data_IF_001904129725
#
_entry.id   IF_001904129725
#
_cell.length_a   1.000
_cell.length_b   1.000
_cell.length_c   1.000
_cell.angle_alpha   90.00
_cell.angle_beta   90.00
_cell.angle_gamma   90.00
#
_symmetry.space_group_name_H-M   'P 1'
#
loop_
_entity.id
_entity.type
_entity.pdbx_description
1 polymer ?
#
# COMPACT_ATOMS: atom_id res chain seq x y z
N UNK A 1 41.22 47.15 -0.26
CA UNK A 1 41.41 46.06 0.50
C UNK A 1 42.15 44.51 -0.48
N UNK A 2 43.32 44.69 0.53
CA UNK A 2 44.01 43.48 -0.34
C UNK A 2 44.47 42.35 0.38
N UNK A 3 44.21 41.45 -0.12
CA UNK A 3 44.10 39.96 0.54
C UNK A 3 45.63 39.73 0.00
N UNK A 4 46.14 38.59 1.53
CA UNK A 4 47.26 37.58 1.09
C UNK A 4 47.15 36.56 1.63
N UNK A 5 47.35 35.35 1.57
CA UNK A 5 47.34 34.08 2.15
C UNK A 5 47.99 33.31 1.62
N UNK A 6 48.76 32.32 2.76
CA UNK A 6 49.40 31.03 2.19
C UNK A 6 48.64 29.70 2.88
N UNK A 7 48.51 28.65 2.06
CA UNK A 7 47.99 27.81 2.77
C UNK A 7 46.28 27.57 2.50
N UNK A 8 45.97 27.25 4.09
CA UNK A 8 44.41 27.44 5.11
C UNK A 8 44.10 29.23 5.58
N UNK A 9 45.04 29.86 5.27
CA UNK A 9 45.14 31.08 6.16
C UNK A 9 45.24 31.96 5.03
N UNK A 10 44.00 33.00 5.35
CA UNK A 10 43.84 34.42 4.65
C UNK A 10 44.31 35.46 5.49
N UNK A 11 44.97 36.35 5.31
CA UNK A 11 45.56 37.86 5.72
C UNK A 11 44.57 39.02 5.00
N UNK A 12 44.14 39.49 5.63
CA UNK A 12 43.48 40.88 5.31
C UNK A 12 43.88 41.93 5.57
N UNK A 13 44.17 42.62 5.21
CA UNK A 13 44.44 44.26 5.45
C UNK A 13 43.69 45.80 4.67
N UNK A 14 42.87 46.48 5.62
CA UNK A 14 42.13 47.28 5.15
C UNK A 14 42.71 48.73 6.12
N UNK A 15 42.31 49.98 5.27
CA UNK A 15 42.28 51.14 5.93
C UNK A 15 41.50 51.76 6.14
N UNK A 16 41.40 52.41 7.61
CA UNK A 16 39.61 52.46 7.81
C UNK A 16 40.37 54.37 8.63
N UNK A 17 39.20 55.42 8.25
CA UNK A 17 39.32 56.26 8.67
C UNK A 17 39.84 56.84 10.19
N UNK A 18 41.28 57.52 10.94
CA UNK A 18 41.52 57.65 11.86
C UNK A 18 40.80 58.45 13.14
N UNK A 19 39.92 57.82 13.07
CA UNK A 19 38.53 58.56 14.02
C UNK A 19 38.44 57.44 14.98
N UNK A 20 37.66 57.44 16.57
CA UNK A 20 36.90 56.54 17.21
C UNK A 20 35.52 56.44 16.62
N UNK A 21 35.69 55.01 16.30
CA UNK A 21 34.14 54.57 15.76
C UNK A 21 34.02 52.87 15.66
N UNK A 22 32.86 52.65 15.79
CA UNK A 22 32.43 51.19 15.54
C UNK A 22 32.27 50.20 14.68
N UNK A 23 33.40 49.40 14.08
CA UNK A 23 33.45 48.70 12.80
C UNK A 23 32.80 47.52 12.30
N UNK A 24 32.11 47.08 11.78
CA UNK A 24 31.77 46.12 11.63
C UNK A 24 32.23 45.09 10.50
N UNK A 25 32.78 44.18 10.73
CA UNK A 25 33.87 43.60 10.01
C UNK A 25 32.75 42.02 9.56
N UNK A 26 32.81 41.65 8.25
CA UNK A 26 31.96 40.93 7.36
C UNK A 26 33.09 39.94 6.65
N UNK A 27 33.09 39.06 6.86
CA UNK A 27 33.76 37.89 6.63
C UNK A 27 32.74 36.95 5.60
N UNK A 28 32.93 36.32 4.48
CA UNK A 28 32.28 35.55 3.29
C UNK A 28 32.89 35.29 2.88
N UNK A 29 32.75 33.84 2.16
CA UNK A 29 33.23 32.92 1.49
C UNK A 29 32.45 31.94 0.78
N UNK A 30 32.30 31.46 -0.17
CA UNK A 30 31.47 30.96 -1.03
C UNK A 30 31.03 29.49 -0.06
N UNK A 31 30.75 28.69 0.07
CA UNK A 31 30.61 27.86 0.58
C UNK A 31 30.95 27.27 2.11
N UNK A 32 30.42 28.79 2.90
CA UNK A 32 31.05 29.16 4.09
C UNK A 32 29.93 29.85 4.67
N UNK A 33 29.43 29.92 5.88
CA UNK A 33 28.25 30.93 7.03
C UNK A 33 30.00 32.17 6.69
N UNK A 34 28.75 33.41 6.83
CA UNK A 34 28.94 34.48 7.04
C UNK A 34 28.82 34.79 8.21
N UNK A 35 30.79 35.51 8.67
CA UNK A 35 30.71 35.86 10.37
C UNK A 35 30.86 37.31 10.08
N UNK A 36 30.49 37.75 11.34
CA UNK A 36 30.22 38.94 11.52
C UNK A 36 31.09 39.27 13.17
N UNK A 37 31.76 40.47 13.06
CA UNK A 37 32.54 40.75 14.31
C UNK A 37 32.18 42.90 14.10
N UNK A 38 31.69 42.97 15.69
CA UNK A 38 31.94 44.41 16.01
C UNK A 38 33.46 44.35 16.56
N UNK A 39 33.75 45.87 16.21
CA UNK A 39 35.30 46.03 16.99
C UNK A 39 35.01 47.39 16.78
N UNK A 40 35.01 47.93 18.23
CA UNK A 40 35.25 50.00 18.44
C UNK A 40 36.63 50.34 19.30
N UNK A 41 36.70 50.99 18.28
CA UNK A 41 38.22 52.12 18.56
C UNK A 41 37.53 52.77 19.19
N UNK A 42 38.08 52.77 20.47
CA UNK A 42 37.84 54.33 21.58
C UNK A 42 38.62 55.36 21.55
N UNK A 43 39.87 54.63 21.33
CA UNK A 43 40.94 56.34 21.22
C UNK A 43 41.88 55.44 20.01
N UNK A 44 42.58 56.85 19.42
CA UNK A 44 43.35 56.73 18.51
C UNK A 44 44.84 56.39 19.34
N UNK A 45 45.21 55.53 19.35
CA UNK A 45 46.84 55.32 19.23
C UNK A 45 48.31 55.64 18.47
N UNK A 46 49.31 56.39 19.27
CA UNK A 46 49.97 56.35 18.08
C UNK A 46 50.62 55.47 17.20
N UNK A 47 50.13 54.16 17.70
CA UNK A 47 50.46 53.07 16.48
C UNK A 47 49.11 53.38 16.13
N UNK A 48 48.87 53.39 14.29
CA UNK A 48 47.37 53.29 13.99
C UNK A 48 47.40 51.70 13.29
N UNK A 49 47.82 50.51 13.34
CA UNK A 49 47.77 49.64 13.17
C UNK A 49 47.11 48.40 14.53
N UNK A 50 45.85 47.82 13.77
CA UNK A 50 45.22 47.06 14.45
C UNK A 50 44.90 46.20 14.41
N UNK A 51 45.06 45.05 15.04
CA UNK A 51 45.32 43.28 14.95
C UNK A 51 43.71 42.71 15.22
N UNK A 52 42.90 42.04 14.13
CA UNK A 52 41.66 41.63 15.08
C UNK A 52 42.19 40.12 14.84
N UNK A 53 41.04 39.25 15.58
CA UNK A 53 40.93 38.08 16.48
C UNK A 53 40.58 37.16 14.88
N UNK A 54 41.05 35.89 14.86
CA UNK A 54 41.03 35.28 13.68
C UNK A 54 40.10 35.07 13.45
N UNK A 55 39.37 35.08 12.19
CA UNK A 55 38.29 34.44 12.25
C UNK A 55 37.61 33.36 11.25
N UNK A 56 37.36 32.25 12.63
CA UNK A 56 36.57 31.14 11.56
C UNK A 56 35.58 30.85 10.87
N UNK A 57 35.76 30.62 9.50
CA UNK A 57 34.27 30.66 8.86
C UNK A 57 33.83 28.99 8.84
N UNK A 58 32.95 28.72 9.43
CA UNK A 58 32.30 27.25 9.53
C UNK A 58 31.71 27.08 7.83
N UNK A 59 32.00 25.60 7.01
CA UNK A 59 31.02 25.77 6.11
C UNK A 59 30.26 25.31 6.33
N UNK A 60 29.31 26.04 5.48
CA UNK A 60 27.72 25.63 4.87
C UNK A 60 27.83 24.19 4.67
N UNK A 61 26.98 23.60 5.44
CA UNK A 61 26.33 22.25 5.40
C UNK A 61 25.32 22.63 4.25
N UNK A 62 25.16 22.69 3.15
CA UNK A 62 24.15 21.98 2.25
C UNK A 62 23.13 20.89 2.87
N UNK A 63 22.27 21.00 3.51
CA UNK A 63 21.41 20.08 4.11
C UNK A 63 20.72 19.44 2.83
N UNK A 64 20.75 20.37 1.17
CA UNK A 64 20.11 20.12 0.19
C UNK A 64 21.10 18.89 -0.69
N UNK A 65 21.89 17.96 0.12
CA UNK A 65 21.93 16.93 -1.14
C UNK A 65 20.57 16.03 -1.29
N UNK A 66 19.74 16.26 -1.71
CA UNK A 66 18.81 15.63 -2.52
C UNK A 66 19.62 14.15 -2.91
N UNK A 67 19.76 13.24 -1.50
CA UNK A 67 19.60 12.20 -1.76
C UNK A 67 18.70 11.68 -2.85
N UNK A 68 19.66 10.98 -4.08
CA UNK A 68 18.41 10.46 -5.01
C UNK A 68 18.02 9.34 -4.19
N UNK A 69 16.79 9.14 -4.28
CA UNK A 69 15.97 8.05 -3.80
C UNK A 69 16.94 7.24 -4.48
N UNK A 70 17.57 6.34 -3.91
CA UNK A 70 18.24 4.37 -3.30
C UNK A 70 16.78 4.08 -3.96
N UNK A 71 16.11 4.01 -5.05
CA UNK A 71 15.29 3.10 -5.33
C UNK A 71 15.82 1.49 -4.86
N UNK A 72 16.00 1.19 -3.57
CA UNK A 72 15.75 -0.36 -3.67
C UNK A 72 15.40 -1.04 -4.25
N UNK A 73 15.54 -1.54 -5.28
CA UNK A 73 14.47 -2.79 -6.05
C UNK A 73 14.72 -3.63 -5.42
N UNK A 74 14.73 -4.56 -4.50
CA UNK A 74 14.85 -5.34 -4.03
C UNK A 74 13.54 -6.17 -4.53
N UNK A 75 13.95 -7.59 -5.64
CA UNK A 75 13.27 -8.65 -5.58
C UNK A 75 12.24 -9.36 -4.23
N UNK A 76 11.05 -8.47 -4.96
CA UNK A 76 10.54 -9.25 -3.82
C UNK A 76 10.14 -10.67 -4.11
N UNK A 77 10.08 -11.05 -2.99
CA UNK A 77 9.73 -12.91 -3.09
C UNK A 77 8.18 -13.38 -2.91
N UNK A 78 8.26 -13.84 -4.77
CA UNK A 78 6.84 -14.25 -4.63
C UNK A 78 5.70 -15.15 -4.03
N UNK A 79 6.31 -16.05 -3.16
CA UNK A 79 6.45 -16.80 -2.89
C UNK A 79 7.36 -17.68 -1.87
N UNK A 80 7.08 -18.37 -0.83
CA UNK A 80 7.93 -18.46 0.51
C UNK A 80 6.80 -19.37 0.92
N UNK A 81 7.74 -20.68 1.64
CA UNK A 81 6.91 -22.09 2.45
C UNK A 81 7.49 -21.40 3.72
N UNK A 82 6.48 -21.30 5.13
CA UNK A 82 6.47 -21.64 6.93
C UNK A 82 6.05 -22.16 7.49
N UNK A 83 6.77 -23.33 7.30
CA UNK A 83 6.50 -24.41 7.61
C UNK A 83 5.36 -25.26 6.96
N UNK A 84 4.58 -25.61 6.89
CA UNK A 84 3.67 -26.20 6.30
C UNK A 84 2.62 -25.64 5.26
N UNK A 85 2.81 -24.44 5.37
CA UNK A 85 1.75 -22.93 4.99
C UNK A 85 2.93 -22.82 3.69
N UNK A 86 2.15 -22.24 2.96
CA UNK A 86 2.62 -21.46 1.14
C UNK A 86 1.87 -20.52 1.55
N UNK A 87 2.74 -19.56 1.30
CA UNK A 87 2.71 -17.84 1.60
C UNK A 87 3.07 -17.19 0.49
N UNK A 88 2.17 -16.46 -1.09
CA UNK A 88 2.11 -15.59 -1.43
C UNK A 88 1.96 -14.43 -0.67
N UNK A 89 3.34 -13.17 -0.96
CA UNK A 89 3.22 -11.77 -1.37
C UNK A 89 2.46 -11.16 -2.11
N UNK A 90 1.47 -10.76 -1.65
CA UNK A 90 0.62 -9.96 -2.39
C UNK A 90 1.11 -8.65 -3.58
N UNK A 91 2.00 -8.15 -2.64
CA UNK A 91 2.62 -6.80 -3.15
C UNK A 91 3.75 -7.52 -4.18
N UNK A 92 4.36 -8.78 -4.31
CA UNK A 92 5.49 -9.11 -5.13
C UNK A 92 4.89 -9.71 -6.53
N UNK A 93 2.97 -9.53 -6.82
CA UNK A 93 2.70 -9.56 -7.88
C UNK A 93 2.60 -8.39 -8.39
N UNK A 94 2.26 -7.80 -9.91
CA UNK A 94 2.00 -6.79 -10.69
C UNK A 94 0.35 -7.15 -11.08
N UNK A 95 -0.69 -6.22 -10.49
CA UNK A 95 -2.37 -6.57 -10.84
C UNK A 95 -1.94 -5.15 -11.31
N UNK A 96 -2.94 -4.93 -12.13
CA UNK A 96 -3.18 -3.64 -12.42
C UNK A 96 -4.23 -3.19 -11.38
N UNK A 97 -4.47 -1.62 -11.36
CA UNK A 97 -5.48 -0.57 -9.98
C UNK A 97 -6.85 -0.86 -10.80
N UNK A 98 -7.49 -0.90 -9.51
CA UNK A 98 -8.97 -1.47 -10.15
C UNK A 98 -9.10 -3.03 -9.68
N UNK A 99 -8.14 -3.77 -9.81
CA UNK A 99 -8.39 -5.38 -9.80
C UNK A 99 -8.98 -5.91 -8.62
N UNK A 100 -9.65 -6.68 -8.37
CA UNK A 100 -10.48 -7.63 -7.51
C UNK A 100 -9.19 -9.28 -7.06
N UNK A 101 -9.44 -9.16 -6.02
CA UNK A 101 -8.57 -10.83 -5.21
C UNK A 101 -8.69 -11.74 -6.40
N UNK A 102 -9.46 -11.90 -7.51
CA UNK A 102 -9.29 -12.66 -8.12
C UNK A 102 -8.17 -12.76 -9.36
N UNK A 103 -8.06 -11.43 -9.84
CA UNK A 103 -6.99 -11.33 -10.69
C UNK A 103 -5.69 -11.49 -9.96
N UNK A 104 -5.63 -11.25 -8.44
CA UNK A 104 -4.15 -11.96 -7.75
C UNK A 104 -4.03 -13.47 -8.05
N UNK A 105 -5.26 -13.84 -7.19
CA UNK A 105 -5.24 -14.86 -7.31
C UNK A 105 -4.64 -15.68 -8.94
N UNK A 106 -5.34 -16.00 -10.23
CA UNK A 106 -4.80 -15.83 -11.64
C UNK A 106 -3.45 -15.68 -11.69
N UNK A 107 -2.39 -14.57 -10.96
CA UNK A 107 -1.44 -14.79 -11.31
C UNK A 107 -0.36 -15.71 -10.03
N UNK A 108 -0.97 -15.91 -9.40
CA UNK A 108 -0.11 -16.92 -8.19
C UNK A 108 0.09 -18.30 -8.60
N UNK A 109 2.02 -18.17 -8.89
CA UNK A 109 2.43 -19.58 -9.66
C UNK A 109 2.02 -21.22 -8.55
N UNK A 110 1.44 -21.95 -9.42
CA UNK A 110 0.62 -23.38 -9.17
C UNK A 110 -0.79 -22.79 -8.89
N UNK A 111 -1.48 -21.81 -9.24
CA UNK A 111 -3.33 -21.95 -8.76
C UNK A 111 -3.82 -21.69 -9.87
N UNK A 112 -4.65 -22.65 -10.20
CA UNK A 112 -6.04 -22.58 -11.14
C UNK A 112 -6.84 -21.86 -11.21
N UNK A 113 -8.22 -20.97 -11.49
CA UNK A 113 -9.29 -20.77 -11.08
C UNK A 113 -10.27 -21.33 -12.42
N UNK A 114 -11.07 -21.65 -11.62
CA UNK A 114 -12.23 -22.12 -12.59
C UNK A 114 -13.02 -20.96 -13.03
N UNK A 115 -14.03 -21.01 -13.75
CA UNK A 115 -14.89 -19.81 -14.23
C UNK A 115 -15.82 -20.09 -12.96
N UNK A 116 -16.22 -21.12 -12.41
CA UNK A 116 -17.25 -21.19 -11.28
C UNK A 116 -16.76 -20.71 -10.27
N UNK A 117 -15.71 -20.03 -9.99
CA UNK A 117 -14.89 -19.74 -8.71
C UNK A 117 -14.15 -20.65 -7.84
N UNK A 118 -13.58 -21.93 -8.28
CA UNK A 118 -12.83 -23.30 -7.71
C UNK A 118 -11.85 -22.86 -8.10
N UNK A 119 -10.85 -22.56 -6.96
CA UNK A 119 -9.91 -22.19 -6.72
C UNK A 119 -9.16 -23.59 -6.26
N UNK A 120 -7.67 -23.78 -7.42
CA UNK A 120 -6.47 -24.94 -7.15
C UNK A 120 -5.61 -24.42 -7.37
N UNK A 121 -4.41 -25.29 -5.95
CA UNK A 121 -3.19 -24.61 -5.76
C UNK A 121 -2.49 -26.17 -5.44
N UNK A 122 -1.55 -26.32 -6.69
CA UNK A 122 -0.52 -27.32 -6.77
C UNK A 122 -1.62 -28.60 -7.21
N UNK A 123 -2.75 -28.61 -7.79
CA UNK A 123 -3.50 -29.02 -8.15
C UNK A 123 -3.93 -29.54 -7.10
N UNK A 124 -4.26 -29.01 -5.90
CA UNK A 124 -5.52 -29.73 -4.77
C UNK A 124 -6.64 -28.15 -4.93
N UNK A 125 -7.72 -28.79 -4.80
CA UNK A 125 -8.98 -27.46 -4.70
C UNK A 125 -8.63 -27.39 -3.33
N UNK A 126 -9.07 -25.99 -3.48
CA UNK A 126 -9.25 -25.26 -2.02
C UNK A 126 -10.62 -25.44 -1.70
N UNK A 127 -10.89 -26.07 -0.70
CA UNK A 127 -11.91 -26.41 -0.11
C UNK A 127 -12.90 -24.86 0.78
N UNK A 128 -11.99 -23.61 0.97
CA UNK A 128 -12.49 -22.35 1.94
C UNK A 128 -11.64 -21.30 1.66
N UNK A 129 -12.16 -20.18 1.22
CA UNK A 129 -11.35 -19.22 1.49
C UNK A 129 -12.06 -18.48 2.76
N UNK A 130 -10.88 -17.77 3.67
CA UNK A 130 -11.01 -17.77 4.84
C UNK A 130 -10.08 -15.99 4.55
N UNK A 131 -11.07 -14.98 5.24
CA UNK A 131 -10.33 -13.48 5.75
C UNK A 131 -9.63 -13.24 6.98
N UNK A 132 -8.72 -13.32 7.15
CA UNK A 132 -7.69 -12.91 8.37
C UNK A 132 -8.19 -14.25 9.21
N UNK A 133 -8.28 -15.13 8.75
CA UNK A 133 -8.01 -16.85 9.65
C UNK A 133 -9.57 -17.02 10.18
N UNK A 134 -10.50 -16.53 9.27
CA UNK A 134 -11.95 -16.77 9.96
C UNK A 134 -12.67 -17.10 8.34
N UNK A 135 -14.13 -17.84 8.71
CA UNK A 135 -14.86 -18.12 7.49
C UNK A 135 -15.22 -17.27 6.61
N UNK A 136 -15.46 -17.07 5.14
CA UNK A 136 -16.08 -16.48 4.65
C UNK A 136 -16.97 -16.71 3.86
N UNK A 137 -18.09 -16.57 3.92
CA UNK A 137 -19.37 -16.85 3.27
C UNK A 137 -19.31 -18.31 2.43
N UNK A 138 -18.78 -19.05 3.55
CA UNK A 138 -19.07 -20.78 4.15
C UNK A 138 -19.32 -21.48 2.76
N UNK A 139 -17.97 -21.66 2.06
CA UNK A 139 -17.47 -21.73 0.45
C UNK A 139 -17.98 -21.33 -0.28
N UNK A 140 -18.57 -20.23 -0.51
CA UNK A 140 -18.98 -19.09 -1.45
C UNK A 140 -17.81 -18.49 -1.97
N UNK A 141 -16.80 -18.70 -2.52
CA UNK A 141 -15.61 -17.96 -2.62
C UNK A 141 -15.78 -16.99 -3.22
N UNK A 142 -16.37 -17.37 -5.26
CA UNK A 142 -16.28 -16.36 -5.97
C UNK A 142 -17.11 -14.53 -5.24
N UNK A 143 -17.76 -14.55 -4.15
CA UNK A 143 -18.22 -13.54 -3.77
C UNK A 143 -16.52 -12.84 -2.78
N UNK A 144 -15.67 -13.19 -2.30
CA UNK A 144 -14.52 -12.99 -2.50
C UNK A 144 -13.52 -12.38 -3.17
N UNK A 145 -13.24 -13.21 -3.76
CA UNK A 145 -12.71 -13.27 -5.02
C UNK A 145 -13.79 -11.82 -5.95
N UNK A 146 -14.56 -11.54 -6.19
CA UNK A 146 -14.90 -10.35 -7.03
C UNK A 146 -15.32 -9.21 -6.02
N UNK A 147 -15.25 -9.34 -4.99
CA UNK A 147 -15.49 -7.81 -4.02
C UNK A 147 -14.01 -7.34 -3.20
N UNK A 148 -13.54 -8.10 -3.03
CA UNK A 148 -12.00 -7.83 -2.38
C UNK A 148 -11.24 -7.36 -2.99
N UNK A 149 -10.67 -5.88 -3.25
CA UNK A 149 -9.45 -5.20 -3.76
C UNK A 149 -8.18 -5.51 -3.29
N UNK A 150 -7.70 -6.15 -4.46
CA UNK A 150 -6.16 -7.09 -4.43
C UNK A 150 -5.68 -5.70 -3.43
N UNK A 151 -5.56 -5.02 -3.47
CA UNK A 151 -5.06 -4.06 -2.93
C UNK A 151 -4.75 -3.92 -1.15
N UNK A 152 -5.72 -4.26 -0.66
CA UNK A 152 -6.31 -4.40 0.48
C UNK A 152 -5.44 -5.52 0.97
N UNK A 153 -5.23 -6.39 0.26
CA UNK A 153 -4.34 -8.35 0.61
C UNK A 153 -2.78 -7.78 0.77
N UNK A 154 -2.77 -8.33 1.79
CA UNK A 154 -1.38 -8.70 2.19
C UNK A 154 -0.71 -9.91 1.86
N UNK A 155 -1.37 -10.82 2.09
CA UNK A 155 -0.62 -12.24 2.12
C UNK A 155 -1.43 -13.21 2.38
N UNK A 156 -1.60 -13.86 0.80
CA UNK A 156 -2.21 -15.01 0.66
C UNK A 156 -1.63 -16.58 1.71
N UNK A 157 -2.12 -17.46 2.48
CA UNK A 157 -1.53 -18.38 3.00
C UNK A 157 -2.74 -19.25 2.93
N UNK A 158 -1.86 -20.71 2.23
CA UNK A 158 -2.66 -21.81 1.62
C UNK A 158 -2.15 -23.08 2.78
N UNK A 159 -2.70 -23.53 3.07
CA UNK A 159 -2.29 -24.77 4.54
C UNK A 159 -3.69 -25.47 4.63
N UNK A 160 -3.01 -26.76 5.02
CA UNK A 160 -4.67 -28.06 5.98
C UNK A 160 -5.03 -27.15 7.31
N UNK A 161 -6.10 -27.30 7.38
CA UNK A 161 -6.72 -26.52 8.63
C UNK A 161 -7.70 -27.89 9.04
N UNK A 162 -7.27 -28.15 10.50
CA UNK A 162 -8.70 -29.30 10.79
C UNK A 162 -10.17 -28.90 10.71
N UNK A 163 -10.95 -30.37 10.13
CA UNK A 163 -12.77 -29.37 9.32
C UNK A 163 -13.04 -28.69 10.79
N UNK A 164 -14.16 -28.27 10.15
CA UNK A 164 -15.11 -27.82 11.44
C UNK A 164 -15.81 -28.49 12.32
N UNK A 165 -16.12 -29.92 11.98
CA UNK A 165 -16.38 -31.15 12.62
C UNK A 165 -15.62 -31.76 13.72
N UNK A 166 -13.52 -31.89 13.16
CA UNK A 166 -12.68 -31.93 14.28
C UNK A 166 -13.04 -30.83 14.88
N UNK A 167 -12.54 -29.59 14.94
CA UNK A 167 -12.89 -29.14 15.77
C UNK A 167 -14.25 -28.71 16.96
N UNK A 168 -15.16 -29.01 16.34
CA UNK A 168 -16.71 -29.02 16.98
C UNK A 168 -16.36 -30.64 18.18
N UNK A 169 -16.43 -31.57 17.53
CA UNK A 169 -16.18 -32.70 18.39
C UNK A 169 -14.61 -33.07 19.06
N UNK A 170 -13.77 -31.98 18.77
CA UNK A 170 -12.20 -32.09 19.57
C UNK A 170 -11.84 -33.06 19.51
N UNK A 171 -11.85 -33.86 18.16
CA UNK A 171 -10.91 -35.22 17.79
C UNK A 171 -10.67 -35.01 16.60
N UNK A 172 -9.56 -35.16 16.29
CA UNK A 172 -8.49 -34.74 14.63
C UNK A 172 -9.63 -35.83 13.83
N UNK A 173 -10.36 -35.31 12.88
CA UNK A 173 -10.69 -36.52 11.91
C UNK A 173 -9.50 -36.25 10.31
N UNK A 174 -9.70 -37.62 10.58
CA UNK A 174 -8.64 -38.09 8.74
C UNK A 174 -8.49 -37.09 7.58
N UNK A 175 -9.69 -36.49 7.67
CA UNK A 175 -10.02 -35.44 6.56
C UNK A 175 -9.80 -33.81 7.19
N UNK A 176 -8.11 -33.32 6.63
CA UNK A 176 -8.50 -31.99 6.83
C UNK A 176 -8.83 -31.45 5.50
N UNK A 177 -9.33 -29.73 6.02
CA UNK A 177 -9.48 -28.85 4.91
C UNK A 177 -8.53 -27.86 4.58
N UNK A 178 -8.88 -28.10 3.37
CA UNK A 178 -7.68 -27.28 2.36
C UNK A 178 -8.00 -26.19 2.29
N UNK A 179 -7.44 -24.96 2.73
CA UNK A 179 -8.10 -23.55 2.90
C UNK A 179 -6.93 -22.33 2.29
N UNK A 180 -7.51 -21.51 1.96
CA UNK A 180 -6.80 -20.23 1.21
C UNK A 180 -6.94 -19.00 2.50
N UNK A 181 -6.01 -18.40 3.15
CA UNK A 181 -6.56 -16.88 3.81
C UNK A 181 -6.19 -16.04 3.40
N UNK A 182 -6.91 -15.51 3.22
CA UNK A 182 -6.42 -13.97 2.66
C UNK A 182 -6.19 -13.06 3.95
N UNK A 183 -5.11 -12.46 4.18
CA UNK A 183 -4.63 -11.61 5.20
C UNK A 183 -4.85 -9.97 4.54
N UNK A 184 -5.13 -9.58 5.35
CA UNK A 184 -5.54 -8.10 4.88
C UNK A 184 -4.41 -7.43 5.93
N UNK A 185 -3.78 -5.90 4.76
CA UNK A 185 -2.94 -5.00 5.61
C UNK A 185 -3.43 -4.56 6.43
N UNK A 186 -2.51 -3.90 7.63
CA UNK A 186 -3.24 -3.67 8.94
C UNK A 186 -4.32 -2.86 8.79
N UNK A 187 -3.62 -1.75 8.01
CA UNK A 187 -4.69 -0.55 7.44
C UNK A 187 -5.98 -0.71 7.08
N UNK A 188 -6.10 -1.86 6.45
CA UNK A 188 -7.62 -2.41 5.87
C UNK A 188 -8.18 -3.57 7.18
N UNK A 189 -7.55 -3.70 8.50
CA UNK A 189 -8.21 -4.93 9.02
C UNK A 189 -9.52 -5.01 9.23
N UNK A 190 -9.77 -3.08 9.68
CA UNK A 190 -11.27 -2.64 9.84
C UNK A 190 -11.58 -1.81 8.47
N UNK A 191 -12.92 -1.72 7.56
CA UNK A 191 -13.37 -1.06 6.60
C UNK A 191 -15.29 -1.41 6.54
N UNK A 192 -15.56 -0.81 5.67
CA UNK A 192 -16.62 -1.31 4.62
C UNK A 192 -15.89 -1.15 3.09
N UNK A 193 -16.68 -2.22 2.22
CA UNK A 193 -16.38 -2.17 0.64
C UNK A 193 -18.28 -2.27 0.41
N UNK A 194 -18.16 -1.51 -0.24
CA UNK A 194 -19.70 -1.42 -1.38
C UNK A 194 -19.90 -1.03 -2.45
N UNK A 195 -20.04 -2.43 -3.39
CA UNK A 195 -20.02 -1.92 -5.01
C UNK A 195 -21.79 -1.99 -5.28
N UNK A 196 -22.23 -1.11 -5.96
CA UNK A 196 -23.57 -1.13 -6.70
C UNK A 196 -23.71 -1.06 -8.00
N UNK A 197 -24.70 -1.20 -8.58
CA UNK A 197 -24.57 -1.46 -10.58
C UNK A 197 -25.73 -1.46 -10.86
N UNK A 198 -26.07 -0.42 -11.48
CA UNK A 198 -27.56 0.23 -11.88
C UNK A 198 -27.66 -0.18 -13.07
N UNK A 199 -28.65 -0.63 -14.53
CA UNK A 199 -28.91 -0.57 -15.55
C UNK A 199 -30.24 -0.50 -16.17
N UNK A 200 -30.51 0.08 -17.25
CA UNK A 200 -31.74 0.24 -17.75
C UNK A 200 -31.32 0.01 -19.30
N UNK A 201 -32.41 -0.61 -20.01
CA UNK A 201 -32.37 -1.44 -21.42
C UNK A 201 -33.59 -1.11 -21.76
N UNK A 202 -33.84 -1.36 -23.16
CA UNK A 202 -35.20 -1.02 -24.12
C UNK A 202 -35.64 -2.44 -23.37
N UNK A 203 -37.00 -2.58 -24.00
CA UNK A 203 -38.18 -3.48 -23.57
C UNK A 203 -38.43 -3.36 -22.02
N UNK A 204 -38.38 -2.79 -21.51
CA UNK A 204 -38.25 -2.82 -19.68
C UNK A 204 -37.51 -3.61 -19.46
N UNK A 205 -36.19 -3.57 -19.85
CA UNK A 205 -34.59 -4.29 -18.93
C UNK A 205 -34.60 -3.79 -17.67
N UNK A 206 -34.25 -4.20 -16.74
CA UNK A 206 -33.96 -3.96 -15.72
C UNK A 206 -32.65 -4.46 -14.83
N UNK A 207 -31.62 -3.87 -14.45
CA UNK A 207 -30.44 -4.66 -13.77
C UNK A 207 -30.11 -3.25 -12.26
N UNK A 208 -30.51 -3.97 -11.37
CA UNK A 208 -29.57 -3.51 -9.73
C UNK A 208 -29.16 -4.65 -9.07
N UNK A 209 -28.10 -4.35 -8.82
CA UNK A 209 -26.79 -4.87 -7.74
C UNK A 209 -26.41 -4.46 -6.68
N UNK A 210 -26.77 -5.09 -5.76
CA UNK A 210 -25.67 -4.21 -4.79
C UNK A 210 -25.14 -5.35 -3.32
N UNK A 211 -24.10 -4.58 -3.33
CA UNK A 211 -23.00 -5.80 -2.19
C UNK A 211 -22.58 -5.11 -1.21
N UNK A 212 -22.99 -5.01 -0.08
CA UNK A 212 -21.85 -4.37 1.05
C UNK A 212 -21.41 -5.05 1.89
N UNK A 213 -20.53 -4.55 2.69
CA UNK A 213 -19.47 -5.73 3.53
C UNK A 213 -18.39 -4.62 4.84
N UNK A 214 -19.32 -4.69 5.63
CA UNK A 214 -18.64 -4.00 7.06
C UNK A 214 -17.77 -5.10 7.60
N UNK A 215 -16.39 -4.92 7.85
CA UNK A 215 -15.82 -6.13 8.53
C UNK A 215 -14.92 -5.04 9.46
N UNK A 216 -14.78 -6.10 10.33
CA UNK A 216 -13.91 -5.53 12.19
C UNK A 216 -13.09 -6.57 12.40
N UNK A 217 -11.86 -6.57 12.81
CA UNK A 217 -11.59 -7.73 13.68
C UNK A 217 -12.01 -9.30 14.53
N UNK A 218 -13.42 -8.62 14.89
CA UNK A 218 -14.31 -9.29 15.68
C UNK A 218 -15.51 -9.56 14.71
N UNK A 219 -15.87 -9.06 13.91
CA UNK A 219 -17.28 -9.10 13.58
C UNK A 219 -17.43 -9.06 11.73
N UNK A 220 -18.20 -9.44 11.19
CA UNK A 220 -18.28 -9.28 9.54
C UNK A 220 -19.91 -8.93 9.18
N UNK A 221 -20.45 -8.61 8.50
CA UNK A 221 -21.76 -8.33 8.64
C UNK A 221 -21.66 -8.11 6.75
N UNK A 222 -22.11 -8.35 5.75
CA UNK A 222 -22.60 -8.53 4.22
C UNK A 222 -23.57 -8.37 4.19
N UNK A 223 -24.39 -7.36 3.22
CA UNK A 223 -25.36 -7.39 2.84
C UNK A 223 -25.29 -7.68 1.37
N UNK A 224 -26.36 -8.64 0.34
CA UNK A 224 -26.21 -8.12 -1.04
C UNK A 224 -27.62 -8.32 -1.69
N UNK A 225 -27.83 -7.78 -2.87
CA UNK A 225 -28.95 -7.45 -3.70
C UNK A 225 -28.64 -7.91 -5.14
N UNK A 226 -29.73 -8.45 -5.67
CA UNK A 226 -29.94 -8.55 -6.84
C UNK A 226 -30.87 -8.63 -7.58
N UNK A 227 -31.47 -7.36 -8.22
CA UNK A 227 -32.76 -7.51 -9.18
C UNK A 227 -32.84 -6.90 -10.49
N UNK A 228 -33.13 -8.63 -11.50
CA UNK A 228 -32.76 -8.02 -12.75
C UNK A 228 -33.99 -8.86 -13.20
N UNK A 229 -34.41 -8.55 -14.44
CA UNK A 229 -35.16 -9.18 -15.77
C UNK A 229 -34.18 -9.70 -16.76
N UNK A 230 -32.74 -9.51 -17.16
CA UNK A 230 -32.03 -9.48 -18.06
C UNK A 230 -31.02 -10.79 -18.14
N UNK A 231 -31.70 -12.07 -17.61
CA UNK A 231 -31.04 -13.30 -17.72
C UNK A 231 -29.38 -13.97 -16.84
N UNK A 232 -28.96 -12.22 -16.12
CA UNK A 232 -27.75 -12.08 -15.54
C UNK A 232 -27.87 -12.94 -14.18
N UNK A 233 -27.27 -14.37 -14.14
CA UNK A 233 -27.19 -14.54 -13.37
C UNK A 233 -26.04 -14.65 -11.97
N UNK A 234 -25.08 -14.11 -12.37
CA UNK A 234 -23.75 -13.17 -11.86
C UNK A 234 -23.82 -12.86 -10.29
N UNK A 235 -23.11 -13.08 -10.01
CA UNK A 235 -23.64 -13.11 -8.12
C UNK A 235 -23.20 -11.32 -8.12
N UNK A 236 -23.84 -10.89 -7.13
CA UNK A 236 -23.79 -9.36 -6.86
C UNK A 236 -22.12 -8.81 -6.72
N UNK A 237 -21.52 -7.72 -7.49
CA UNK A 237 -19.93 -7.43 -7.66
C UNK A 237 -19.27 -8.48 -7.96
N UNK A 238 -19.87 -9.36 -9.08
CA UNK A 238 -18.92 -10.55 -9.55
C UNK A 238 -18.49 -9.41 -10.92
N UNK A 239 -17.50 -9.15 -11.79
CA UNK A 239 -16.97 -8.45 -12.71
C UNK A 239 -16.59 -9.90 -13.93
N UNK A 240 -17.51 -10.75 -14.14
CA UNK A 240 -17.25 -11.36 -15.10
C UNK A 240 -17.79 -10.85 -16.50
N UNK A 241 -17.65 -11.61 -17.62
CA UNK A 241 -17.58 -11.04 -19.02
C UNK A 241 -19.01 -11.76 -19.20
N UNK A 242 -20.27 -11.16 -19.15
CA UNK A 242 -21.75 -11.55 -20.12
C UNK A 242 -21.67 -11.65 -21.13
N UNK A 243 -22.25 -12.59 -21.51
CA UNK A 243 -21.76 -13.62 -22.99
C UNK A 243 -23.82 -13.77 -23.44
N UNK A 244 -23.98 -13.15 -24.23
CA UNK A 244 -25.44 -13.68 -24.44
C UNK A 244 -25.51 -15.19 -25.56
N UNK A 245 -23.96 -15.85 -25.61
CA UNK A 245 -24.67 -17.63 -25.89
C UNK A 245 -24.51 -18.26 -24.68
N UNK A 246 -24.41 -17.80 -23.52
CA UNK A 246 -24.78 -18.58 -22.62
C UNK A 246 -26.48 -18.09 -21.21
N UNK A 247 -27.10 -17.50 -22.36
CA UNK A 247 -28.21 -16.73 -21.76
C UNK A 247 -29.13 -18.25 -22.11
N UNK A 248 -30.00 -18.88 -20.75
CA UNK A 248 -31.17 -19.64 -21.36
C UNK A 248 -32.35 -19.32 -22.01
N UNK A 249 -32.90 -20.31 -22.93
CA UNK A 249 -34.03 -20.42 -23.69
C UNK A 249 -34.77 -19.51 -22.42
N UNK A 250 -35.76 -18.12 -23.05
CA UNK A 250 -37.06 -17.48 -22.63
C UNK A 250 -35.83 -16.31 -21.40
N UNK A 251 -36.97 -15.40 -20.83
CA UNK A 251 -36.56 -14.28 -20.02
C UNK A 251 -36.50 -14.98 -18.43
N UNK A 252 -35.76 -14.53 -17.57
CA UNK A 252 -35.98 -15.13 -16.18
C UNK A 252 -35.71 -13.54 -15.82
N UNK A 253 -36.71 -13.32 -15.14
CA UNK A 253 -36.34 -12.81 -13.58
C UNK A 253 -35.42 -12.98 -12.53
N UNK A 254 -34.92 -12.46 -12.08
CA UNK A 254 -34.09 -12.78 -10.87
C UNK A 254 -34.49 -11.80 -9.60
N UNK A 255 -34.17 -12.06 -8.59
CA UNK A 255 -34.79 -11.59 -7.30
C UNK A 255 -33.82 -12.25 -6.48
N UNK A 256 -32.59 -11.43 -6.24
CA UNK A 256 -31.95 -12.27 -4.64
C UNK A 256 -31.88 -11.46 -3.69
N UNK A 257 -31.54 -11.41 -2.40
CA UNK A 257 -31.24 -10.76 -1.55
C UNK A 257 -30.94 -11.50 -0.15
N UNK A 258 -29.75 -11.24 0.26
CA UNK A 258 -29.09 -12.20 1.99
C UNK A 258 -28.32 -11.04 1.95
N UNK A 259 -27.87 -11.66 3.73
CA UNK A 259 -27.52 -11.05 4.80
C UNK A 259 -26.47 -12.11 5.97
N UNK A 260 -25.29 -12.19 5.76
CA UNK A 260 -24.39 -13.09 6.35
C UNK A 260 -23.44 -12.18 7.79
N UNK A 261 -23.57 -12.78 8.58
CA UNK A 261 -22.69 -12.36 9.51
C UNK A 261 -22.22 -13.22 10.10
#
# INVERSE_FOLDING_TARGET
MTTSGWGKHLFYHTQVPARPASYIIKAACDGYETKCINHTIKYIARNKDFSFPSLLLKKKFNKDVALDDVVVTGTKVKLAYRGDTLVFNASAFNVPEGSMLDALVRQMPGAEMKSNGDIYVNGKKIDYLLLNGKDFFKGKNQVMLDNLPYYTVKELKVYDRSSEKSRLMGKEMEKKDYVMDVALKREYSRGYIANMEAAGGSEDRYLARLFGLYYTDNSRISVFGNLNNTNETRRPGSQGDWSPSNSPQGQKTTRQVGVDF
#
